data_IF_302434314362
#
_entry.id   IF_302434314362
#
_cell.length_a   1.000
_cell.length_b   1.000
_cell.length_c   1.000
_cell.angle_alpha   90.00
_cell.angle_beta   90.00
_cell.angle_gamma   90.00
#
_symmetry.space_group_name_H-M   'P 1'
#
loop_
_entity.id
_entity.type
_entity.pdbx_description
1 polymer ?
#
# COMPACT_ATOMS: atom_id res chain seq x y z
N UNK A 1 -14.28 17.60 -8.31
CA UNK A 1 -13.87 16.41 -8.26
C UNK A 1 -12.95 15.62 -7.95
N UNK A 2 -13.40 14.50 -7.14
CA UNK A 2 -12.17 13.68 -6.43
C UNK A 2 -11.68 12.87 -7.32
N UNK A 3 -10.56 12.76 -7.05
CA UNK A 3 -9.65 11.81 -8.23
C UNK A 3 -9.83 10.39 -7.51
N UNK A 4 -9.44 10.42 -6.13
CA UNK A 4 -9.52 9.10 -5.13
C UNK A 4 -11.08 8.73 -4.97
N UNK A 5 -11.19 7.53 -4.70
CA UNK A 5 -12.36 6.95 -4.44
C UNK A 5 -12.13 5.81 -3.35
N UNK A 6 -13.28 6.61 -1.98
CA UNK A 6 -13.62 5.89 -1.55
C UNK A 6 -15.17 5.03 -1.78
N UNK A 7 -15.36 3.80 -0.99
CA UNK A 7 -16.52 3.26 -0.95
C UNK A 7 -17.88 3.54 -0.24
N UNK A 8 -18.77 3.60 -0.59
CA UNK A 8 -19.97 4.34 0.27
C UNK A 8 -20.04 3.10 1.62
N UNK A 9 -19.50 2.02 1.98
CA UNK A 9 -19.59 1.36 3.32
C UNK A 9 -18.56 1.80 4.01
N UNK A 10 -17.36 2.78 3.49
CA UNK A 10 -16.79 3.32 4.49
C UNK A 10 -16.78 5.01 4.79
N UNK A 11 -16.04 5.42 5.87
CA UNK A 11 -15.69 6.93 6.21
C UNK A 11 -14.43 7.05 6.40
N UNK A 12 -14.12 7.96 5.96
CA UNK A 12 -12.83 8.52 6.14
C UNK A 12 -12.72 9.29 7.95
N UNK A 13 -12.26 8.90 9.37
CA UNK A 13 -12.10 8.85 10.62
C UNK A 13 -10.48 9.50 11.46
N UNK A 14 -10.77 10.03 11.81
CA UNK A 14 -9.43 10.25 12.55
C UNK A 14 -8.99 8.87 13.55
N UNK A 15 -7.71 8.16 12.86
CA UNK A 15 -7.25 7.13 13.37
C UNK A 15 -5.90 7.28 14.64
N UNK A 16 -6.11 8.34 15.52
CA UNK A 16 -4.97 8.67 16.37
C UNK A 16 -3.99 9.26 16.07
N UNK A 17 -2.92 8.55 16.87
CA UNK A 17 -1.42 8.95 16.14
C UNK A 17 -1.40 9.09 14.80
N UNK A 18 -1.72 8.03 13.80
CA UNK A 18 -1.47 7.55 12.36
C UNK A 18 -2.05 8.66 11.40
N UNK A 19 -2.55 9.96 12.30
CA UNK A 19 -3.33 10.94 11.51
C UNK A 19 -5.23 10.25 10.89
N UNK A 20 -5.87 10.32 9.88
CA UNK A 20 -6.74 10.30 9.32
C UNK A 20 -6.35 8.69 8.92
N UNK A 21 -7.75 7.59 8.77
CA UNK A 21 -7.69 6.66 8.59
C UNK A 21 -9.31 6.47 7.57
N UNK A 22 -9.28 5.20 7.21
CA UNK A 22 -10.89 4.67 6.66
C UNK A 22 -10.95 3.49 7.24
N UNK A 23 -12.30 3.90 7.90
CA UNK A 23 -13.36 2.44 8.43
C UNK A 23 -14.33 2.16 8.00
N UNK A 24 -15.03 0.66 8.36
CA UNK A 24 -15.89 0.11 7.75
C UNK A 24 -17.08 1.14 8.42
N UNK A 25 -18.41 1.54 7.97
CA UNK A 25 -19.50 1.62 8.26
C UNK A 25 -20.45 0.52 8.90
N UNK A 26 -20.39 -0.42 7.96
CA UNK A 26 -21.17 -1.39 8.34
C UNK A 26 -20.03 -2.85 7.38
N UNK A 27 -20.83 -3.98 7.81
CA UNK A 27 -19.88 -5.13 7.63
C UNK A 27 -19.52 -5.31 5.93
N UNK A 28 -18.65 -5.54 6.03
CA UNK A 28 -18.18 -5.52 4.27
C UNK A 28 -17.68 -7.36 4.30
N UNK A 29 -17.78 -8.11 3.58
CA UNK A 29 -17.37 -9.35 2.75
C UNK A 29 -15.83 -8.99 1.88
N UNK A 30 -15.62 -10.41 2.17
CA UNK A 30 -14.24 -10.55 1.63
C UNK A 30 -14.31 -10.59 0.03
N UNK A 31 -13.17 -10.03 -0.71
CA UNK A 31 -13.42 -9.63 -2.27
C UNK A 31 -13.82 -8.20 -2.96
N UNK A 32 -14.44 -7.48 -2.19
CA UNK A 32 -15.30 -6.32 -1.84
C UNK A 32 -14.13 -5.59 -2.69
N UNK A 33 -14.12 -4.51 -3.68
CA UNK A 33 -13.32 -3.33 -3.60
C UNK A 33 -13.88 -2.31 -2.50
N UNK A 34 -12.79 -1.92 -1.77
CA UNK A 34 -13.12 -0.66 -0.76
C UNK A 34 -12.54 1.01 -1.04
N UNK A 35 -11.89 0.84 -1.74
CA UNK A 35 -10.97 2.23 -2.57
C UNK A 35 -10.34 1.88 -3.59
N UNK A 36 -10.63 3.03 -4.44
CA UNK A 36 -9.27 3.07 -5.96
C UNK A 36 -8.50 4.73 -5.29
N UNK A 37 -7.01 4.66 -5.64
CA UNK A 37 -6.24 5.44 -5.64
C UNK A 37 -6.58 6.25 -6.79
N UNK A 38 -6.48 7.71 -6.88
CA UNK A 38 -6.67 8.40 -8.43
C UNK A 38 -5.49 9.57 -8.06
N UNK A 39 -5.85 10.33 -9.48
CA UNK A 39 -4.43 11.70 -9.25
C UNK A 39 -3.92 11.32 -10.58
N UNK A 40 -2.75 11.72 -10.89
CA UNK A 40 -1.91 12.67 -11.64
C UNK A 40 -0.76 11.70 -11.76
N UNK A 41 0.04 11.00 -12.92
CA UNK A 41 0.98 9.88 -12.84
C UNK A 41 2.42 11.36 -13.03
N UNK A 42 3.58 10.94 -12.22
CA UNK A 42 4.76 11.80 -12.10
C UNK A 42 5.84 10.65 -11.91
N UNK A 43 7.13 11.54 -12.45
CA UNK A 43 8.44 10.97 -11.28
C UNK A 43 8.55 11.35 -9.93
N UNK A 44 9.22 10.17 -9.31
CA UNK A 44 9.99 10.38 -8.19
C UNK A 44 10.59 11.66 -7.93
N UNK A 45 11.28 12.23 -9.27
CA UNK A 45 12.34 13.73 -9.36
C UNK A 45 11.06 14.65 -8.72
N UNK A 46 9.91 14.54 -9.35
CA UNK A 46 8.84 15.48 -9.49
C UNK A 46 8.38 15.58 -8.58
N UNK A 47 7.53 14.46 -7.65
CA UNK A 47 7.50 13.66 -6.37
C UNK A 47 7.61 14.60 -5.20
N UNK A 48 9.21 14.35 -5.30
CA UNK A 48 10.00 15.30 -4.18
C UNK A 48 9.52 16.60 -3.71
N UNK A 49 9.06 17.23 -5.23
CA UNK A 49 9.37 18.78 -5.20
C UNK A 49 7.45 19.52 -4.28
N UNK A 50 6.97 18.28 -4.01
CA UNK A 50 5.73 18.55 -3.60
C UNK A 50 6.17 18.40 -1.90
N UNK A 51 5.15 19.00 -0.61
CA UNK A 51 5.19 19.16 0.32
C UNK A 51 4.67 17.61 1.55
N UNK A 52 5.04 17.20 2.21
CA UNK A 52 5.35 15.80 2.49
C UNK A 52 4.10 15.15 2.78
N UNK A 53 2.53 16.30 3.32
CA UNK A 53 1.55 15.52 3.22
C UNK A 53 1.31 14.87 1.46
N UNK A 54 1.49 15.80 0.74
CA UNK A 54 1.14 15.46 -0.48
C UNK A 54 1.73 14.18 -1.06
N UNK A 55 3.38 14.30 -0.86
CA UNK A 55 3.77 12.98 -1.21
C UNK A 55 3.57 11.90 -0.05
N UNK A 56 3.06 11.60 1.30
CA UNK A 56 2.70 10.71 1.97
C UNK A 56 1.29 10.02 1.70
N UNK A 57 0.51 10.93 0.50
CA UNK A 57 -0.79 10.42 -0.18
C UNK A 57 -0.33 10.27 -1.42
N UNK A 58 1.25 9.69 -1.90
CA UNK A 58 1.24 9.10 -3.50
C UNK A 58 1.34 7.46 -3.33
N UNK A 59 0.52 7.04 -4.32
CA UNK A 59 1.38 5.35 -4.19
C UNK A 59 1.86 5.11 -5.43
N UNK A 60 3.02 4.29 -5.51
CA UNK A 60 3.84 4.22 -6.25
C UNK A 60 3.42 2.88 -7.13
N UNK A 61 3.07 3.27 -7.87
CA UNK A 61 2.43 2.60 -9.58
C UNK A 61 3.47 1.95 -10.31
N UNK A 62 5.03 1.72 -10.63
CA UNK A 62 6.21 1.33 -11.38
C UNK A 62 7.40 1.74 -11.19
N UNK A 63 8.29 1.55 -11.31
CA UNK A 63 9.46 1.95 -10.20
C UNK A 63 9.76 2.97 -10.41
N UNK A 64 9.39 4.02 -11.19
CA UNK A 64 9.35 5.53 -11.28
C UNK A 64 8.83 6.32 -11.40
N UNK A 65 7.82 5.85 -10.75
CA UNK A 65 6.08 6.49 -11.53
C UNK A 65 5.17 6.56 -10.18
N UNK A 66 4.70 7.31 -9.83
CA UNK A 66 3.54 7.56 -8.72
C UNK A 66 2.58 8.05 -9.27
N UNK A 67 1.31 7.67 -8.58
CA UNK A 67 0.15 8.35 -8.69
C UNK A 67 -0.03 9.03 -7.67
N UNK A 68 -0.05 10.57 -7.92
CA UNK A 68 -0.55 11.53 -6.52
C UNK A 68 -1.46 12.21 -6.67
N UNK A 69 -2.48 12.17 -5.44
CA UNK A 69 -3.73 12.66 -5.48
C UNK A 69 -3.56 14.19 -5.79
N UNK A 70 -4.78 14.99 -5.30
CA UNK A 70 -5.12 16.23 -5.65
C UNK A 70 -4.97 16.82 -4.57
N UNK A 71 -4.42 18.59 -4.26
CA UNK A 71 -3.58 19.44 -3.74
C UNK A 71 -4.44 18.77 -1.87
N UNK A 72 -5.30 18.70 -1.86
CA UNK A 72 -7.08 19.01 -0.75
C UNK A 72 -6.80 17.43 -0.81
N UNK A 73 -6.50 16.83 0.50
CA UNK A 73 -7.08 15.36 0.95
C UNK A 73 -8.34 15.06 0.73
N UNK A 74 -8.22 13.84 0.53
CA UNK A 74 -9.56 13.16 -0.10
C UNK A 74 -9.81 11.44 1.01
N UNK A 75 -11.30 11.43 1.07
CA UNK A 75 -11.89 10.32 1.77
C UNK A 75 -10.92 8.97 1.15
N UNK A 76 -11.02 8.83 -0.24
CA UNK A 76 -9.88 7.61 -0.64
C UNK A 76 -8.45 7.57 -0.30
N UNK A 77 -8.32 8.37 -0.39
CA UNK A 77 -6.44 8.93 0.45
C UNK A 77 -5.84 8.62 1.48
N UNK A 78 -7.22 8.00 2.53
CA UNK A 78 -6.92 7.95 4.16
C UNK A 78 -7.04 6.05 4.10
N UNK A 79 -5.97 5.84 3.76
CA UNK A 79 -5.81 3.95 4.12
C UNK A 79 -4.23 4.01 4.75
N UNK A 80 -4.18 3.64 5.51
CA UNK A 80 -3.07 3.43 7.04
C UNK A 80 -2.42 1.83 6.43
N UNK A 81 -1.16 1.66 6.65
CA UNK A 81 -0.35 0.89 6.34
C UNK A 81 -0.88 -0.08 8.15
N UNK A 82 -1.03 -1.56 8.06
CA UNK A 82 -1.31 -2.44 8.91
C UNK A 82 -0.09 -3.61 8.38
N UNK A 83 0.53 -4.11 9.70
CA UNK A 83 1.09 -6.04 9.33
C UNK A 83 0.54 -6.54 9.20
N UNK A 84 -0.86 -6.31 9.48
CA UNK A 84 -1.82 -7.72 9.11
C UNK A 84 -3.03 -6.80 8.98
N UNK A 85 -3.06 -6.26 7.46
CA UNK A 85 -3.80 -5.66 6.81
C UNK A 85 -5.66 -6.60 6.82
N UNK A 86 -6.36 -5.34 6.22
CA UNK A 86 -7.47 -5.80 5.86
C UNK A 86 -7.84 -5.73 4.48
N UNK A 87 -7.29 -5.61 4.16
CA UNK A 87 -6.95 -4.86 2.48
C UNK A 87 -5.71 -5.52 1.64
N UNK A 88 -5.95 -6.02 0.64
CA UNK A 88 -5.19 -5.69 -0.42
C UNK A 88 -5.00 -5.52 -1.67
N UNK A 89 -3.76 -4.98 -2.33
CA UNK A 89 -3.55 -4.18 -3.42
C UNK A 89 -3.96 -5.08 -4.44
N UNK A 90 -5.27 -4.63 -5.66
CA UNK A 90 -5.33 -5.32 -6.88
C UNK A 90 -4.89 -4.35 -8.01
N UNK A 91 -4.13 -4.71 -8.59
CA UNK A 91 -3.09 -4.20 -9.83
C UNK A 91 -1.91 -3.13 -9.31
N UNK A 92 -2.30 -1.65 -9.61
CA UNK A 92 -1.71 -0.50 -9.09
C UNK A 92 -2.46 0.22 -7.89
N UNK A 93 -3.70 0.39 -8.07
CA UNK A 93 -4.12 1.27 -7.47
C UNK A 93 -5.88 1.59 -6.55
N UNK A 94 -5.97 -0.04 -6.80
CA UNK A 94 -7.22 -0.37 -6.02
C UNK A 94 -6.70 -1.47 -4.64
N UNK A 95 -7.59 -1.17 -3.90
CA UNK A 95 -7.64 -1.98 -2.37
C UNK A 95 -9.05 -2.92 -2.33
N UNK A 96 -9.00 -4.22 -2.02
CA UNK A 96 -9.73 -5.05 -2.18
C UNK A 96 -9.69 -6.02 -0.34
N UNK A 97 -11.05 -6.13 -0.17
CA UNK A 97 -10.85 -6.88 1.42
C UNK A 97 -10.25 -8.02 0.96
N UNK A 98 -9.44 -8.45 2.09
CA UNK A 98 -9.09 -10.25 1.64
C UNK A 98 -9.41 -10.66 2.98
N UNK A 99 -10.48 -10.29 3.51
CA UNK A 99 -11.57 -11.28 4.41
C UNK A 99 -12.22 -10.30 4.83
N UNK A 100 -13.64 -10.89 5.50
CA UNK A 100 -14.35 -10.18 5.78
C UNK A 100 -14.23 -9.16 6.74
N UNK A 101 -14.62 -7.98 6.64
CA UNK A 101 -14.04 -6.86 7.98
C UNK A 101 -15.52 -6.40 8.32
N UNK A 102 -15.34 -6.03 10.03
CA UNK A 102 -16.31 -6.07 11.10
C UNK A 102 -16.63 -4.07 10.65
N UNK A 103 -18.04 -3.71 10.94
CA UNK A 103 -18.17 -2.57 11.26
C UNK A 103 -17.44 -1.95 12.17
N UNK A 104 -16.67 -0.64 11.90
CA UNK A 104 -15.81 0.60 12.61
C UNK A 104 -14.37 -0.34 12.27
N UNK A 105 -14.40 -1.34 12.08
CA UNK A 105 -12.54 -2.07 11.63
C UNK A 105 -11.97 -1.24 10.91
N UNK A 106 -10.70 -0.59 10.81
CA UNK A 106 -10.16 0.29 10.06
C UNK A 106 -9.65 -1.03 8.59
N UNK A 107 -9.60 0.23 7.53
CA UNK A 107 -9.47 -0.27 6.32
C UNK A 107 -8.20 -0.03 6.15
N UNK A 108 -7.05 -1.08 6.11
CA UNK A 108 -6.06 -1.50 6.23
C UNK A 108 -4.97 -1.89 4.45
N UNK A 109 -3.91 -1.39 4.27
CA UNK A 109 -3.16 -2.43 3.37
C UNK A 109 -1.99 -2.26 3.96
N UNK A 110 -0.87 -3.63 3.13
CA UNK A 110 0.41 -3.35 3.59
C UNK A 110 1.68 -2.83 2.41
N UNK A 111 2.24 -1.58 2.92
CA UNK A 111 2.91 -0.56 1.70
C UNK A 111 3.78 -1.74 1.08
N UNK A 112 4.38 -2.76 1.59
CA UNK A 112 5.10 -3.59 1.28
C UNK A 112 4.50 -4.34 -0.44
N UNK A 113 3.64 -4.13 -0.32
CA UNK A 113 2.63 -4.61 -1.68
C UNK A 113 3.05 -3.95 -2.87
N UNK A 114 2.79 -1.98 -2.34
CA UNK A 114 3.41 -1.29 -3.86
C UNK A 114 4.42 -0.72 -3.51
N UNK A 115 5.37 -0.11 -2.13
CA UNK A 115 5.88 0.61 -2.33
C UNK A 115 8.21 0.10 -2.44
N UNK A 116 8.84 0.85 -2.96
CA UNK A 116 10.02 0.42 -3.07
C UNK A 116 10.80 1.61 -2.55
N UNK A 117 10.26 3.08 -2.71
CA UNK A 117 11.02 3.84 -1.92
C UNK A 117 11.74 3.93 -0.98
N UNK A 118 13.33 4.09 -0.86
CA UNK A 118 14.03 3.83 0.55
C UNK A 118 13.96 5.50 1.50
N UNK A 119 12.51 6.55 0.69
CA UNK A 119 12.66 7.48 1.89
C UNK A 119 11.29 7.67 2.54
N UNK A 120 10.37 6.37 2.40
CA UNK A 120 9.42 5.94 3.19
C UNK A 120 9.46 5.09 4.56
N UNK A 121 10.51 5.04 4.85
CA UNK A 121 11.07 4.67 6.56
C UNK A 121 10.19 5.38 7.58
N UNK A 122 8.97 5.09 8.24
CA UNK A 122 8.53 4.52 9.40
C UNK A 122 8.53 4.00 10.15
N UNK A 123 8.59 4.61 11.44
CA UNK A 123 8.04 3.42 12.72
C UNK A 123 6.30 3.31 12.33
N UNK A 124 6.41 1.74 12.50
CA UNK A 124 4.15 1.34 12.49
C UNK A 124 4.19 1.40 13.88
N UNK A 125 3.19 1.67 13.79
CA UNK A 125 2.11 2.03 14.62
C UNK A 125 0.47 1.19 14.47
N UNK A 126 0.57 0.06 13.43
CA UNK A 126 -0.62 -0.98 13.65
C UNK A 126 -1.22 -1.34 14.60
N UNK A 127 0.09 -1.49 15.76
CA UNK A 127 -0.92 -2.26 17.08
C UNK A 127 -0.61 -4.08 17.08
N UNK A 128 -0.48 -4.50 15.94
CA UNK A 128 -0.85 -6.07 15.69
C UNK A 128 0.51 -6.57 16.33
N UNK A 129 0.23 -7.95 17.03
CA UNK A 129 1.23 -8.97 17.79
C UNK A 129 2.46 -9.09 16.53
N UNK A 130 2.13 -8.93 15.43
CA UNK A 130 2.83 -9.59 14.47
C UNK A 130 4.20 -8.29 13.45
N UNK A 131 3.61 -6.89 13.81
CA UNK A 131 4.02 -5.75 13.68
C UNK A 131 5.68 -5.94 13.35
N UNK A 132 5.51 -5.64 12.79
CA UNK A 132 7.23 -5.44 11.87
C UNK A 132 8.32 -4.34 13.15
N UNK A 133 7.60 -3.10 13.41
CA UNK A 133 8.03 -2.26 14.32
C UNK A 133 8.70 -0.53 13.36
N UNK A 134 9.27 -0.87 12.00
CA UNK A 134 10.24 -0.12 11.09
C UNK A 134 9.29 -0.99 10.01
N UNK A 135 9.16 0.47 9.27
CA UNK A 135 8.62 -0.08 7.36
C UNK A 135 9.42 0.64 6.46
N UNK A 136 9.87 -0.58 5.46
CA UNK A 136 10.94 0.17 4.71
C UNK A 136 10.69 -0.27 3.26
N UNK A 137 11.08 0.16 2.23
CA UNK A 137 11.15 0.20 0.89
C UNK A 137 11.47 -1.01 -0.11
N UNK A 138 12.23 -1.91 1.23
CA UNK A 138 12.65 -3.03 1.13
C UNK A 138 11.61 -4.08 1.38
N UNK A 139 10.77 -3.85 2.54
CA UNK A 139 9.89 -4.83 2.78
C UNK A 139 9.30 -6.04 1.72
N UNK A 140 9.41 -5.74 0.81
CA UNK A 140 8.71 -6.57 -0.56
C UNK A 140 9.48 -7.85 -0.81
N UNK A 141 11.37 -6.94 -0.64
CA UNK A 141 12.13 -8.76 -0.67
C UNK A 141 12.25 -9.96 0.42
N UNK A 142 11.40 -9.29 1.27
CA UNK A 142 11.18 -10.35 2.07
C UNK A 142 10.66 -11.69 2.03
N UNK A 143 10.29 -12.46 2.14
CA UNK A 143 10.52 -14.02 1.50
C UNK A 143 8.86 -14.43 2.35
N UNK A 144 8.80 -14.11 3.64
CA UNK A 144 7.72 -14.25 4.62
C UNK A 144 6.75 -13.26 4.05
N UNK A 145 6.84 -12.10 3.57
CA UNK A 145 5.72 -11.20 3.23
C UNK A 145 5.80 -11.51 1.54
N UNK A 146 6.16 -12.48 0.51
CA UNK A 146 6.25 -12.69 -0.39
C UNK A 146 5.14 -13.53 -0.65
N UNK A 147 5.16 -15.05 0.52
CA UNK A 147 4.61 -15.76 0.46
C UNK A 147 2.96 -15.32 1.04
N UNK A 148 2.86 -14.14 2.22
CA UNK A 148 1.82 -13.74 2.81
C UNK A 148 0.79 -13.01 1.71
N UNK A 149 1.86 -12.34 0.69
CA UNK A 149 0.77 -11.37 -0.05
C UNK A 149 0.81 -12.30 -1.64
N UNK A 150 0.94 -13.33 -2.17
CA UNK A 150 0.95 -13.52 -3.24
C UNK A 150 -0.80 -13.35 -3.44
N UNK A 151 -0.31 -12.83 -4.65
CA UNK A 151 -1.35 -12.07 -5.59
C UNK A 151 -1.73 -10.32 -5.35
N UNK A 152 -0.99 -9.89 -4.23
CA UNK A 152 -1.70 -8.62 -3.98
C UNK A 152 -0.42 -7.78 -3.98
N UNK A 153 0.05 -7.57 -4.34
CA UNK A 153 1.61 -7.45 -5.24
C UNK A 153 1.26 -6.43 -6.38
N UNK A 154 1.49 -5.20 -6.28
CA UNK A 154 2.18 -4.28 -7.69
C UNK A 154 2.02 -4.89 -8.88
N UNK A 155 1.74 -4.86 -10.24
CA UNK A 155 2.65 -5.57 -10.79
C UNK A 155 4.31 -5.36 -11.14
N UNK A 156 4.10 -4.32 -10.58
CA UNK A 156 6.30 -3.69 -11.26
C UNK A 156 6.36 -4.67 -9.96
N UNK A 157 6.02 -4.55 -8.97
CA UNK A 157 7.07 -5.54 -8.01
C UNK A 157 7.21 -6.89 -8.35
N UNK A 158 5.67 -7.49 -8.57
CA UNK A 158 6.09 -9.07 -9.15
C UNK A 158 6.90 -9.18 -10.28
N UNK A 159 7.16 -8.10 -11.00
CA UNK A 159 8.73 -7.83 -12.21
C UNK A 159 10.01 -8.18 -11.47
N UNK A 160 9.72 -7.19 -10.34
CA UNK A 160 11.29 -7.15 -9.28
C UNK A 160 11.54 -8.23 -9.00
N UNK A 161 10.27 -9.22 -7.91
CA UNK A 161 10.46 -10.40 -7.30
C UNK A 161 10.96 -11.45 -8.73
N UNK A 162 10.15 -11.35 -9.75
CA UNK A 162 10.94 -12.26 -10.57
C UNK A 162 11.84 -12.63 -11.21
N UNK A 163 12.70 -11.18 -11.19
CA UNK A 163 13.98 -11.09 -11.57
C UNK A 163 15.04 -11.21 -10.66
N UNK A 164 14.52 -10.84 -9.53
CA UNK A 164 15.96 -11.29 -8.13
C UNK A 164 15.89 -12.58 -8.22
N UNK A 165 14.98 -13.51 -7.84
CA UNK A 165 14.75 -15.14 -8.27
C UNK A 165 15.72 -15.44 -9.46
N UNK A 166 15.52 -14.85 -10.75
CA UNK A 166 16.33 -15.69 -11.52
C UNK A 166 17.91 -15.08 -11.19
N UNK A 167 18.18 -14.20 -11.08
CA UNK A 167 19.56 -13.50 -10.60
C UNK A 167 20.22 -14.69 -9.87
N UNK A 168 19.51 -14.84 -9.00
CA UNK A 168 19.95 -15.56 -7.93
C UNK A 168 20.51 -17.52 -8.00
N UNK A 169 19.34 -17.75 -8.97
CA UNK A 169 19.59 -19.12 -9.43
C UNK A 169 20.84 -18.58 -10.95
N UNK A 170 20.82 -17.95 -10.99
CA UNK A 170 21.81 -17.55 -12.21
C UNK A 170 23.44 -17.81 -11.27
N UNK A 171 23.38 -16.93 -10.49
CA UNK A 171 24.37 -17.03 -9.41
C UNK A 171 24.76 -17.95 -8.74
N UNK A 172 24.35 -18.93 -8.71
CA UNK A 172 24.16 -20.25 -8.13
C UNK A 172 24.97 -21.74 -9.34
N UNK A 173 24.68 -21.24 -9.71
CA UNK A 173 25.25 -21.89 -11.22
C UNK A 173 26.73 -21.67 -11.60
N UNK A 174 26.99 -20.73 -11.42
CA UNK A 174 28.78 -20.36 -11.61
C UNK A 174 29.89 -20.96 -10.92
N UNK A 175 29.32 -21.42 -9.49
CA UNK A 175 29.85 -21.53 -8.62
C UNK A 175 29.72 -23.68 -8.43
N UNK A 176 29.90 -24.21 -9.31
CA UNK A 176 29.77 -25.72 -9.88
C UNK A 176 31.04 -25.90 -10.53
#
# INVERSE_FOLDING_TARGET
MDMSWLSPLAEANPAGEKGWGSFATVDIPAGTTVAAFGGFVTSGEVLATFDDVRQSRSIQIDDDLFLVSSESPEPGDMLNHSCEPTCGLMGSAMLVTMRDVVAGEELTFDYATCDTADYDEFRCMCGTSSCRGTITGRDWKRPDLQAKYDGWFSPYIVRRIAAATLSDAASTQDHV
#
